data_IF_162939907916
#
_entry.id   IF_162939907916
#
_cell.length_a   1.000
_cell.length_b   1.000
_cell.length_c   1.000
_cell.angle_alpha   90.00
_cell.angle_beta   90.00
_cell.angle_gamma   90.00
#
_symmetry.space_group_name_H-M   'P 1'
#
loop_
_entity.id
_entity.type
_entity.pdbx_description
1 polymer ?
#
# COMPACT_ATOMS: atom_id res chain seq x y z
N UNK A 1 -18.54 -0.03 21.63
CA UNK A 1 -17.89 0.18 21.17
C UNK A 1 -17.91 -0.25 20.37
N UNK A 2 -17.70 -0.54 20.32
CA UNK A 2 -17.02 -0.81 19.17
C UNK A 2 -17.02 -0.77 18.78
N UNK A 3 -17.15 -0.16 18.48
CA UNK A 3 -17.18 0.00 17.76
C UNK A 3 -16.78 0.77 17.08
N UNK A 4 -16.44 0.84 16.93
CA UNK A 4 -15.83 1.78 16.17
C UNK A 4 -14.79 0.81 15.36
N UNK A 5 -14.61 -0.72 15.22
CA UNK A 5 -14.21 -1.37 14.25
C UNK A 5 -14.49 -0.72 13.28
N UNK A 6 -15.14 -0.55 12.63
CA UNK A 6 -15.63 -0.13 11.26
C UNK A 6 -15.47 1.10 10.77
N UNK A 7 -14.09 1.65 11.84
CA UNK A 7 -14.10 3.19 11.29
C UNK A 7 -12.56 3.71 11.14
N UNK A 8 -11.93 2.45 10.36
CA UNK A 8 -10.84 2.15 10.29
C UNK A 8 -9.92 3.45 9.90
N UNK A 9 -10.86 4.64 9.30
CA UNK A 9 -10.39 6.08 9.09
C UNK A 9 -9.74 6.90 9.95
N UNK A 10 -10.14 6.54 11.59
CA UNK A 10 -9.74 7.47 13.31
C UNK A 10 -8.82 7.04 12.95
N UNK A 11 -8.17 5.64 13.09
CA UNK A 11 -6.26 5.52 13.15
C UNK A 11 -5.63 4.85 11.77
N UNK A 12 -6.27 5.03 10.85
CA UNK A 12 -5.49 4.67 9.62
C UNK A 12 -5.94 5.24 8.43
N UNK A 13 -6.05 6.90 7.89
CA UNK A 13 -6.12 7.51 6.98
C UNK A 13 -5.52 6.76 6.02
N UNK A 14 -4.72 6.59 5.39
CA UNK A 14 -3.99 5.89 4.53
C UNK A 14 -4.77 4.47 3.82
N UNK A 15 -5.66 4.03 4.31
CA UNK A 15 -6.54 2.99 4.18
C UNK A 15 -8.17 3.34 4.29
N UNK A 16 -8.89 3.08 3.04
CA UNK A 16 -10.10 3.04 3.02
C UNK A 16 -10.63 1.95 2.50
N UNK A 17 -12.04 1.17 3.18
CA UNK A 17 -12.58 0.19 2.58
C UNK A 17 -13.49 0.42 1.23
N UNK A 18 -13.52 -0.35 0.14
CA UNK A 18 -13.97 -0.27 -0.34
C UNK A 18 -15.37 -0.60 -0.75
N UNK A 19 -15.29 -2.02 -0.49
CA UNK A 19 -16.22 -3.05 -0.21
C UNK A 19 -15.71 -4.21 1.13
N UNK A 20 -16.39 -5.72 1.25
CA UNK A 20 -16.43 -6.09 2.00
C UNK A 20 -14.77 -6.86 1.55
N UNK A 21 -14.49 -6.78 0.52
CA UNK A 21 -13.09 -7.67 0.80
C UNK A 21 -11.94 -6.79 0.16
N UNK A 22 -12.38 -5.47 -0.37
CA UNK A 22 -11.31 -4.82 -1.03
C UNK A 22 -11.01 -3.22 -0.65
N UNK A 23 -10.09 -2.88 0.06
CA UNK A 23 -9.38 -1.81 0.81
C UNK A 23 -8.43 -0.93 -0.34
N UNK A 24 -8.47 0.64 -0.58
CA UNK A 24 -7.49 0.99 -1.11
C UNK A 24 -6.67 1.88 -0.16
N UNK A 25 -5.34 1.80 -0.68
CA UNK A 25 -4.30 2.32 0.27
C UNK A 25 -3.54 3.06 0.04
N UNK A 26 -3.11 4.40 0.38
CA UNK A 26 -2.86 6.07 -0.14
C UNK A 26 -1.30 5.74 0.75
N UNK A 27 -0.59 5.53 -0.42
CA UNK A 27 1.07 5.11 -0.62
C UNK A 27 1.84 6.28 -0.55
N UNK A 28 3.10 6.24 -0.10
CA UNK A 28 4.08 7.27 -0.51
C UNK A 28 5.36 5.90 -0.13
N UNK A 29 5.95 5.97 -1.63
CA UNK A 29 6.48 4.87 -2.51
C UNK A 29 8.08 5.70 -2.23
N UNK A 30 9.15 5.20 -1.45
CA UNK A 30 11.00 5.90 -1.61
C UNK A 30 11.77 4.20 -2.19
N UNK A 31 11.67 4.09 -3.15
CA UNK A 31 12.68 3.28 -4.11
C UNK A 31 14.39 3.62 -3.55
N UNK A 32 15.13 2.91 -3.81
CA UNK A 32 16.61 3.06 -3.50
C UNK A 32 16.63 2.60 -2.19
N UNK A 33 16.08 2.33 -1.22
CA UNK A 33 16.99 1.92 0.31
C UNK A 33 17.05 0.56 -0.11
N UNK A 34 18.01 0.85 1.18
CA UNK A 34 18.55 -0.82 1.60
C UNK A 34 17.45 -2.03 1.58
N UNK A 35 16.44 -1.78 2.42
CA UNK A 35 15.37 -3.04 2.24
C UNK A 35 13.98 -2.54 2.76
N UNK A 36 13.20 -3.02 1.91
CA UNK A 36 11.72 -2.73 1.75
C UNK A 36 11.11 -3.28 3.35
N UNK A 37 10.45 -1.93 4.08
CA UNK A 37 9.65 -2.07 5.15
C UNK A 37 8.94 -0.75 5.18
N UNK A 38 7.45 -0.89 6.12
CA UNK A 38 6.70 0.44 6.09
C UNK A 38 7.68 1.23 7.16
N UNK A 39 7.63 2.34 6.98
CA UNK A 39 8.21 3.56 7.53
C UNK A 39 7.53 3.69 8.64
N UNK A 40 6.36 4.19 7.74
CA UNK A 40 5.17 5.08 8.85
C UNK A 40 4.62 6.18 8.04
N UNK A 41 4.10 7.21 8.95
CA UNK A 41 3.45 7.72 8.43
C UNK A 41 3.81 8.68 7.32
N UNK A 42 3.20 9.44 6.43
CA UNK A 42 3.76 10.45 5.85
C UNK A 42 2.49 11.01 5.45
N UNK A 43 2.24 12.44 6.27
CA UNK A 43 0.81 12.82 6.18
C UNK A 43 -0.50 11.71 6.29
N UNK A 44 -0.97 11.90 5.65
CA UNK A 44 -2.12 10.49 5.96
C UNK A 44 -2.07 9.74 4.50
N UNK A 45 -0.28 9.62 4.30
CA UNK A 45 -0.12 8.33 3.31
C UNK A 45 0.64 7.31 4.66
N UNK A 46 0.45 5.93 3.76
CA UNK A 46 1.66 5.02 4.79
C UNK A 46 3.00 5.54 3.71
N UNK A 47 3.78 5.46 4.60
CA UNK A 47 5.37 5.54 4.02
C UNK A 47 5.94 4.14 3.54
N UNK A 48 6.26 3.76 2.65
CA UNK A 48 6.59 2.64 2.14
C UNK A 48 8.37 2.68 1.90
N UNK A 49 9.52 2.09 1.62
CA UNK A 49 10.79 1.88 1.59
C UNK A 49 11.23 0.84 0.74
N UNK A 50 11.21 0.70 -0.60
CA UNK A 50 11.38 -0.49 -0.93
C UNK A 50 12.91 -0.52 -1.41
N UNK A 51 13.05 -2.11 -1.38
CA UNK A 51 15.10 -2.05 -1.64
C UNK A 51 14.43 -2.58 -3.25
N UNK A 52 14.46 -1.29 -4.40
CA UNK A 52 14.19 -1.46 -5.79
C UNK A 52 14.74 -0.62 -6.27
N UNK A 53 15.51 -0.72 -7.43
CA UNK A 53 16.22 0.51 -8.03
C UNK A 53 15.15 1.70 -8.20
N UNK A 54 15.24 2.76 -8.61
CA UNK A 54 14.13 3.97 -8.54
C UNK A 54 13.62 3.47 -10.18
N UNK A 55 13.22 2.73 -10.59
CA UNK A 55 13.23 2.83 -12.40
C UNK A 55 11.21 2.01 -11.74
N UNK A 56 10.25 2.66 -12.92
CA UNK A 56 9.16 2.50 -12.26
C UNK A 56 8.29 1.35 -12.36
N UNK A 57 9.34 0.28 -13.46
CA UNK A 57 8.49 -1.38 -13.42
C UNK A 57 9.04 -1.62 -12.27
N UNK A 58 10.33 -1.94 -11.92
CA UNK A 58 10.61 -2.24 -10.88
C UNK A 58 10.29 -2.19 -9.49
N UNK A 59 10.13 -0.52 -9.32
CA UNK A 59 9.65 -0.57 -7.96
C UNK A 59 7.82 -0.85 -7.80
N UNK A 60 7.49 -0.53 -8.86
CA UNK A 60 5.86 -1.54 -8.87
C UNK A 60 5.43 -2.60 -8.22
N UNK A 61 6.57 -3.54 -9.10
CA UNK A 61 6.90 -5.02 -8.59
C UNK A 61 6.75 -5.06 -7.45
N UNK A 62 7.87 -4.92 -7.11
CA UNK A 62 8.81 -4.49 -5.71
C UNK A 62 7.19 -4.50 -4.34
N UNK A 63 6.72 -3.52 -4.93
CA UNK A 63 5.44 -2.57 -4.16
C UNK A 63 4.38 -4.13 -3.96
N UNK A 64 3.95 -4.21 -5.35
CA UNK A 64 3.06 -5.92 -5.47
C UNK A 64 3.40 -6.65 -4.57
N UNK A 65 4.49 -7.20 -4.68
CA UNK A 65 5.19 -8.44 -4.00
C UNK A 65 5.20 -8.35 -2.28
N UNK A 66 5.44 -6.98 -1.93
CA UNK A 66 5.82 -6.54 -0.47
C UNK A 66 4.35 -6.65 0.19
N UNK A 67 3.37 -6.10 -0.56
CA UNK A 67 1.89 -5.94 -0.36
C UNK A 67 1.36 -7.25 0.13
N UNK A 68 1.75 -7.60 -1.08
CA UNK A 68 0.65 -9.56 -1.16
C UNK A 68 1.16 -10.52 0.23
N UNK A 69 3.00 -10.11 -0.11
CA UNK A 69 3.34 -11.35 1.17
C UNK A 69 2.50 -10.60 2.87
N UNK A 70 3.19 -9.00 2.75
CA UNK A 70 2.36 -8.71 4.38
C UNK A 70 0.91 -9.01 4.76
N UNK A 71 -0.01 -9.17 3.28
CA UNK A 71 -1.29 -8.91 3.63
C UNK A 71 -1.43 -11.00 3.51
N UNK A 72 -0.54 -11.65 3.47
CA UNK A 72 -1.11 -13.16 2.78
C UNK A 72 -2.03 -12.96 2.05
N UNK A 73 -2.01 -12.44 0.87
CA UNK A 73 -3.01 -12.87 -0.77
C UNK A 73 -2.03 -13.06 -2.05
N UNK A 74 -2.90 -12.95 -2.69
CA UNK A 74 -1.98 -13.23 -3.99
C UNK A 74 -1.33 -12.16 -4.77
N UNK A 75 -0.68 -11.98 -5.66
CA UNK A 75 0.00 -10.60 -6.20
C UNK A 75 -1.76 -10.26 -7.24
N UNK A 76 -2.56 -11.08 -7.14
CA UNK A 76 -3.27 -10.81 -8.26
C UNK A 76 -4.26 -9.74 -7.58
N UNK A 77 -4.54 -9.97 -6.53
CA UNK A 77 -5.24 -9.50 -5.33
C UNK A 77 -4.33 -7.41 -5.49
N UNK A 78 -3.32 -7.46 -5.99
CA UNK A 78 -2.93 -6.17 -5.44
C UNK A 78 -3.11 -5.59 -6.66
N UNK A 79 -3.60 -4.17 -7.10
CA UNK A 79 -3.54 -3.62 -8.09
C UNK A 79 -3.23 -2.20 -8.35
N UNK A 80 -2.51 -1.14 -8.96
CA UNK A 80 -2.27 0.05 -8.49
C UNK A 80 -2.87 0.94 -9.19
N UNK A 81 -3.68 1.59 -9.11
CA UNK A 81 -4.73 2.02 -9.31
C UNK A 81 -4.54 3.70 -10.16
N UNK A 82 -3.28 4.27 -9.30
CA UNK A 82 -2.98 5.55 -10.10
C UNK A 82 -1.64 6.22 -9.28
N UNK A 83 -0.73 6.64 -9.84
CA UNK A 83 0.70 7.12 -9.15
C UNK A 83 1.56 5.46 -9.98
N UNK A 84 1.26 5.04 -11.86
CA UNK A 84 2.03 4.14 -11.70
C UNK A 84 4.05 5.12 -11.59
N UNK A 85 4.12 5.80 -12.69
CA UNK A 85 5.35 6.64 -12.44
C UNK A 85 5.69 7.50 -11.61
N UNK A 86 5.34 7.70 -10.29
CA UNK A 86 4.97 9.01 -8.97
C UNK A 86 5.42 8.10 -8.14
N UNK A 87 5.71 8.57 -6.80
CA UNK A 87 6.08 8.26 -5.31
C UNK A 87 4.55 7.97 -4.48
N UNK A 88 3.50 8.62 -4.92
CA UNK A 88 2.36 8.99 -4.32
C UNK A 88 1.48 7.84 -5.44
N UNK A 89 1.31 6.56 -4.51
CA UNK A 89 0.19 5.83 -5.20
C UNK A 89 -1.28 5.65 -4.70
N UNK A 90 -2.11 4.93 -5.46
CA UNK A 90 -3.37 4.68 -4.69
C UNK A 90 -3.33 3.03 -5.29
N UNK A 91 -3.36 1.57 -4.23
CA UNK A 91 -3.24 0.38 -4.91
C UNK A 91 -4.29 0.12 -4.17
N UNK A 92 -5.40 -0.73 -4.28
CA UNK A 92 -6.56 -2.19 -4.04
C UNK A 92 -5.51 -3.02 -3.91
N UNK A 93 -6.26 -3.69 -2.51
CA UNK A 93 -5.58 -4.59 -2.06
C UNK A 93 -7.21 -5.53 -2.17
N UNK A 94 -7.71 -6.39 -2.57
CA UNK A 94 -8.36 -7.62 -2.48
C UNK A 94 -7.79 -8.71 -0.99
N UNK A 95 -8.41 -8.64 -0.47
CA UNK A 95 -8.39 -9.33 1.07
C UNK A 95 -9.43 -10.55 0.96
N UNK A 96 -9.91 -11.93 -0.19
CA UNK A 96 -10.85 -12.86 0.38
C UNK A 96 -10.51 -13.67 -0.42
#
# INVERSE_FOLDING_TARGET
MKENLDTPSVGTPWMQRKDAQTFVLSLHVQPGAKRTAVVGLYGEKLKIALAAPPVDGKANQALVQFLAKSLGIAKSGVTILSGETNREKRVAVRCG
#
